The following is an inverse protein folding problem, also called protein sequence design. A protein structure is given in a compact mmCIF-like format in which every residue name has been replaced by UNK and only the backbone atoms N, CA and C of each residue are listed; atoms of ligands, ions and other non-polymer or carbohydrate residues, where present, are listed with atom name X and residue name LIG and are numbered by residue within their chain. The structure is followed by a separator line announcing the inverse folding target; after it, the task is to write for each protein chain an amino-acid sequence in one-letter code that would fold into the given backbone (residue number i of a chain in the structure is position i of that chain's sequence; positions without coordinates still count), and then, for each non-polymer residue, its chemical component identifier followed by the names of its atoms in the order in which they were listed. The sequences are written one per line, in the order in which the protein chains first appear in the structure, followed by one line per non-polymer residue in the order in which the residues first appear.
data_IF_180235973336
#
_entry.id   IF_180235973336
#
_cell.length_a   1.000
_cell.length_b   1.000
_cell.length_c   1.000
_cell.angle_alpha   90.00
_cell.angle_beta   90.00
_cell.angle_gamma   90.00
#
_symmetry.space_group_name_H-M   'P 1'
#
loop_
_entity.id
_entity.type
_entity.pdbx_description
1 polymer ?
#
# COMPACT_ATOMS: atom_id res chain seq x y z
N UNK A 1 9.47 10.46 -3.94
CA UNK A 1 10.15 9.54 -4.62
C UNK A 1 9.48 8.77 -3.23
N UNK A 2 9.45 7.32 -3.87
CA UNK A 2 9.24 5.63 -3.27
C UNK A 2 9.79 5.18 -2.12
N UNK A 3 10.69 5.66 -2.03
CA UNK A 3 12.21 5.68 -0.92
C UNK A 3 12.06 5.41 0.81
N UNK A 4 11.00 5.32 0.76
CA UNK A 4 11.02 5.63 2.31
C UNK A 4 10.71 4.77 2.85
N UNK A 5 9.57 4.14 3.02
CA UNK A 5 8.89 2.78 3.61
C UNK A 5 8.50 1.51 2.84
N UNK A 6 9.87 0.65 1.85
CA UNK A 6 9.47 -0.53 1.22
C UNK A 6 9.82 -1.89 2.44
N UNK A 7 8.79 -2.54 2.23
CA UNK A 7 8.60 -3.74 3.19
C UNK A 7 8.98 -5.10 2.51
N UNK A 8 9.50 -5.73 2.41
CA UNK A 8 10.48 -7.16 2.44
C UNK A 8 9.13 -8.30 2.69
N UNK A 9 8.45 -8.91 1.94
CA UNK A 9 7.80 -9.99 2.20
C UNK A 9 8.23 -11.48 1.59
N UNK A 10 8.14 -12.39 2.40
CA UNK A 10 8.68 -13.44 1.58
C UNK A 10 7.36 -14.69 1.30
N UNK A 11 7.54 -14.56 -0.21
CA UNK A 11 5.88 -15.64 -0.66
C UNK A 11 6.67 -16.96 -1.43
N UNK A 12 6.62 -17.48 -1.35
CA UNK A 12 6.75 -18.96 -2.31
C UNK A 12 7.83 -19.25 -1.93
N UNK A 13 8.54 -18.89 -0.81
CA UNK A 13 10.20 -19.23 -1.42
C UNK A 13 11.13 -18.04 -1.75
N UNK A 14 10.44 -16.66 -2.23
CA UNK A 14 10.90 -15.45 -3.12
C UNK A 14 10.33 -14.50 -2.29
N UNK A 15 11.38 -13.64 -2.24
CA UNK A 15 11.14 -12.42 -1.68
C UNK A 15 10.90 -11.41 -2.87
N UNK A 16 10.12 -10.65 -1.87
CA UNK A 16 9.31 -9.45 -2.54
C UNK A 16 9.90 -8.50 -2.18
N UNK A 17 9.95 -7.30 -2.55
CA UNK A 17 10.25 -5.61 -1.97
C UNK A 17 8.48 -4.97 -2.98
N UNK A 18 7.68 -4.73 -1.79
CA UNK A 18 6.30 -4.35 -1.86
C UNK A 18 6.46 -2.97 -0.74
N UNK A 19 6.27 -1.67 -1.91
CA UNK A 19 5.74 -0.20 -1.66
C UNK A 19 4.83 -0.25 -0.09
N UNK A 20 4.44 0.19 0.66
CA UNK A 20 3.74 1.01 1.94
C UNK A 20 2.91 1.18 1.29
N UNK A 21 1.39 0.91 1.92
CA UNK A 21 0.74 1.42 1.46
C UNK A 21 0.45 2.75 1.10
N UNK A 22 0.55 3.71 2.30
CA UNK A 22 1.08 5.26 1.78
C UNK A 22 1.45 5.89 0.96
N UNK A 23 2.33 5.24 0.42
CA UNK A 23 3.19 4.97 -0.93
C UNK A 23 2.66 4.70 -2.33
N UNK A 24 1.76 3.28 -2.42
CA UNK A 24 0.62 3.61 -3.31
C UNK A 24 -0.41 4.59 -3.29
N UNK A 25 -0.82 4.68 -2.11
CA UNK A 25 -2.14 6.03 -2.35
C UNK A 25 -1.48 7.12 -3.31
N UNK A 26 0.18 7.47 -2.75
CA UNK A 26 0.35 8.85 -3.11
C UNK A 26 0.98 8.28 -4.97
N UNK A 27 1.26 7.21 -4.97
CA UNK A 27 1.56 7.27 -6.47
C UNK A 27 0.16 6.91 -7.19
N UNK A 28 -0.54 6.24 -6.57
CA UNK A 28 -2.03 6.25 -7.78
C UNK A 28 -2.93 8.12 -7.62
N UNK A 29 -2.74 8.91 -6.54
CA UNK A 29 -3.32 10.29 -6.22
C UNK A 29 -2.40 10.70 -7.84
N UNK A 30 -1.29 10.67 -7.90
CA UNK A 30 -0.21 11.51 -8.70
C UNK A 30 -0.53 10.49 -10.26
N UNK A 31 -0.99 9.57 -10.17
CA UNK A 31 -1.14 9.10 -11.82
C UNK A 31 -2.83 9.36 -12.20
N UNK A 32 -3.77 9.73 -11.36
CA UNK A 32 -4.70 10.52 -11.42
C UNK A 32 -5.80 9.96 -12.71
N UNK A 33 -5.68 8.82 -12.81
CA UNK A 33 -6.46 7.39 -13.99
C UNK A 33 -8.01 7.54 -12.63
N UNK A 34 -9.07 7.45 -13.47
CA UNK A 34 -10.76 7.45 -12.96
C UNK A 34 -10.78 6.02 -12.07
N UNK A 35 -9.84 5.25 -12.88
CA UNK A 35 -9.51 3.79 -11.86
C UNK A 35 -8.86 3.77 -10.69
N UNK A 36 -7.99 4.94 -10.44
CA UNK A 36 -7.16 5.30 -9.17
C UNK A 36 -7.91 5.39 -8.06
N UNK A 37 -8.93 5.68 -8.23
CA UNK A 37 -10.18 6.22 -6.81
C UNK A 37 -10.73 4.90 -6.36
N UNK A 38 -10.85 4.16 -7.56
CA UNK A 38 -11.62 2.72 -6.70
C UNK A 38 -9.86 1.96 -5.68
N UNK A 39 -9.14 2.45 -6.71
CA UNK A 39 -7.88 1.98 -5.79
C UNK A 39 -7.50 2.21 -4.42
N UNK A 40 -7.31 3.39 -4.64
CA UNK A 40 -7.02 4.09 -3.03
C UNK A 40 -8.17 3.67 -2.43
N UNK A 41 -9.51 3.59 -2.38
CA UNK A 41 -10.46 3.56 -1.52
C UNK A 41 -10.56 2.21 -0.86
N UNK A 42 -9.74 0.93 -1.98
CA UNK A 42 -9.09 -0.33 -1.43
C UNK A 42 -8.02 -0.06 -0.33
N UNK A 43 -7.15 1.04 -1.00
CA UNK A 43 -5.76 1.07 0.00
C UNK A 43 -5.91 1.38 1.33
N UNK A 44 -7.12 2.57 1.40
CA UNK A 44 -7.23 2.87 2.61
C UNK A 44 -7.90 2.57 3.54
N UNK A 45 -8.74 1.49 2.65
CA UNK A 45 -9.33 0.33 3.83
C UNK A 45 -8.67 -0.46 4.10
N UNK A 46 -7.90 -1.16 3.69
CA UNK A 46 -6.74 -1.98 4.41
C UNK A 46 -5.84 -1.71 5.10
N UNK A 47 -5.52 -0.08 5.18
CA UNK A 47 -4.72 0.48 6.14
C UNK A 47 -5.63 0.42 7.15
N UNK A 48 -6.61 1.31 7.60
CA UNK A 48 -7.39 1.12 8.52
C UNK A 48 -7.68 -0.47 8.87
N UNK A 49 -7.68 -1.43 8.30
CA UNK A 49 -7.78 -2.41 8.85
C UNK A 49 -6.17 -3.59 9.46
N UNK A 50 -5.39 -2.89 8.90
CA UNK A 50 -4.06 -3.30 9.71
C UNK A 50 -3.87 -2.30 10.80
N UNK A 51 -4.52 -1.55 10.97
CA UNK A 51 -4.03 -0.20 12.19
C UNK A 51 -4.84 -1.15 13.36
N UNK A 52 -5.97 -1.52 12.93
CA UNK A 52 -7.09 -1.98 13.93
C UNK A 52 -6.23 -3.22 14.50
N UNK A 53 -5.23 -4.22 13.82
CA UNK A 53 -5.42 -5.45 13.97
C UNK A 53 -3.96 -5.16 15.06
N UNK A 54 -3.04 -3.75 15.07
CA UNK A 54 -1.72 -3.57 15.58
C UNK A 54 -1.89 -3.16 16.95
N UNK A 55 -3.07 -2.67 17.23
CA UNK A 55 -3.73 -1.97 18.45
C UNK A 55 -4.49 -3.01 19.98
N UNK A 56 -4.16 -4.41 19.58
CA UNK A 56 -4.72 -5.35 20.37
C UNK A 56 -3.67 -6.06 20.97
#
# INVERSE_FOLDING_TARGET
MLKQNVTRVKLDNREYLVASIPDLIEMKRRANHPQDLLDIEKLEAIQQQSEKIGSA
#
